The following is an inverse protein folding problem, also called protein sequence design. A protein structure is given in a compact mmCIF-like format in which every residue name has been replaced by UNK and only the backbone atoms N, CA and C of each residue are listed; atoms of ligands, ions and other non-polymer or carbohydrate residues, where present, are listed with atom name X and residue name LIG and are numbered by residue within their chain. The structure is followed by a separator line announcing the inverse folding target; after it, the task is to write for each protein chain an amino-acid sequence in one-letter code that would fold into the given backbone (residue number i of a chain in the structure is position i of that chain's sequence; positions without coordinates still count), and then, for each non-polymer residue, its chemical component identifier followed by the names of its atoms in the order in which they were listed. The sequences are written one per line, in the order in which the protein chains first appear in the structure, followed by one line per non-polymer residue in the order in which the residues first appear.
data_IF_092820241442
#
_entry.id   IF_092820241442
#
_cell.length_a   1.000
_cell.length_b   1.000
_cell.length_c   1.000
_cell.angle_alpha   90.00
_cell.angle_beta   90.00
_cell.angle_gamma   90.00
#
_symmetry.space_group_name_H-M   'P 1'
#
loop_
_entity.id
_entity.type
_entity.pdbx_description
1 polymer ?
#
# COMPACT_ATOMS: atom_id res chain seq x y z
N UNK A 1 1.49 -10.85 13.67
CA UNK A 1 2.23 -10.37 15.20
C UNK A 1 1.49 -9.92 16.34
N UNK A 2 1.37 -8.97 16.23
CA UNK A 2 -0.08 -8.43 17.72
C UNK A 2 -0.71 -9.10 17.85
N UNK A 3 -1.59 -10.36 17.28
CA UNK A 3 -2.35 -11.14 17.58
C UNK A 3 -1.43 -12.04 18.77
N UNK A 4 -0.77 -12.71 18.12
CA UNK A 4 0.16 -13.63 18.74
C UNK A 4 1.05 -13.01 20.21
N UNK A 5 1.25 -12.04 20.53
CA UNK A 5 1.73 -11.20 21.59
C UNK A 5 0.67 -11.07 22.22
N UNK A 6 -0.88 -10.95 22.36
CA UNK A 6 -1.67 -10.03 22.70
C UNK A 6 -2.57 -11.77 23.28
N UNK A 7 -2.37 -12.45 22.41
CA UNK A 7 -2.81 -13.94 22.93
C UNK A 7 -1.89 -14.65 23.84
N UNK A 8 -0.68 -15.04 23.69
CA UNK A 8 0.80 -14.93 24.72
C UNK A 8 0.58 -14.43 26.08
N UNK A 9 -0.03 -13.48 26.32
CA UNK A 9 -0.38 -12.23 27.34
C UNK A 9 -1.43 -13.15 28.07
N UNK A 10 -2.25 -12.46 27.53
CA UNK A 10 -3.73 -13.21 27.71
C UNK A 10 -3.86 -14.65 28.73
N UNK A 11 -3.12 -15.58 27.89
CA UNK A 11 -2.65 -17.10 28.46
C UNK A 11 -2.51 -16.96 29.40
N UNK A 12 -1.08 -16.21 29.54
CA UNK A 12 0.22 -15.79 30.65
C UNK A 12 -1.28 -15.60 32.23
N UNK A 13 -1.96 -14.55 31.95
CA UNK A 13 -2.73 -13.69 32.67
C UNK A 13 -3.93 -14.06 33.01
N UNK A 14 -4.29 -15.95 32.86
CA UNK A 14 -5.30 -16.75 32.69
C UNK A 14 -6.67 -16.32 32.12
N UNK A 15 -6.84 -15.16 31.19
CA UNK A 15 -7.51 -14.54 30.51
C UNK A 15 -8.56 -15.87 29.54
N UNK A 16 -10.00 -15.88 29.69
CA UNK A 16 -10.49 -16.93 28.66
C UNK A 16 -10.29 -16.69 27.30
N UNK A 17 -10.02 -17.30 26.21
CA UNK A 17 -9.82 -17.66 25.15
C UNK A 17 -10.93 -16.71 24.53
N UNK A 18 -12.14 -16.73 24.50
CA UNK A 18 -13.02 -15.87 24.02
C UNK A 18 -12.60 -14.35 24.26
N UNK A 19 -12.28 -13.83 25.17
CA UNK A 19 -11.72 -12.40 25.47
C UNK A 19 -10.50 -11.63 24.09
N UNK A 20 -10.03 -13.15 23.82
CA UNK A 20 -9.07 -12.79 22.86
C UNK A 20 -9.17 -12.82 21.46
N UNK A 21 -9.79 -14.28 21.24
CA UNK A 21 -9.93 -14.22 20.12
C UNK A 21 -11.19 -13.61 19.01
N UNK A 22 -11.91 -13.00 20.28
CA UNK A 22 -13.03 -11.96 19.62
C UNK A 22 -12.16 -10.69 18.70
N UNK A 23 -11.48 -10.56 18.84
CA UNK A 23 -10.22 -9.90 17.48
C UNK A 23 -10.03 -10.63 16.11
N UNK A 24 -10.32 -11.65 16.15
CA UNK A 24 -9.77 -12.26 15.01
C UNK A 24 -10.66 -11.95 13.41
N UNK A 25 -11.77 -11.01 13.54
CA UNK A 25 -11.85 -10.24 12.47
C UNK A 25 -11.33 -9.19 11.77
N UNK A 26 -10.78 -8.21 12.79
CA UNK A 26 -9.64 -7.37 12.42
C UNK A 26 -8.45 -8.36 12.20
N UNK A 27 -8.32 -8.88 12.81
CA UNK A 27 -6.77 -10.00 12.47
C UNK A 27 -6.85 -10.58 11.11
N UNK A 28 -7.43 -11.10 10.73
CA UNK A 28 -8.45 -11.27 9.22
C UNK A 28 -8.06 -10.07 8.27
N UNK A 29 -8.70 -9.27 8.41
CA UNK A 29 -8.49 -7.83 7.84
C UNK A 29 -7.15 -7.40 7.39
N UNK A 30 -6.24 -7.62 8.55
CA UNK A 30 -5.39 -7.03 8.36
C UNK A 30 -4.41 -8.06 7.59
N UNK A 31 -4.38 -9.39 7.73
CA UNK A 31 -3.77 -10.72 7.31
C UNK A 31 -3.96 -10.49 5.87
N UNK A 32 -5.01 -9.96 5.17
CA UNK A 32 -5.58 -10.61 3.95
C UNK A 32 -5.22 -9.22 2.93
N UNK A 33 -5.32 -7.88 4.14
CA UNK A 33 -4.84 -6.67 3.47
C UNK A 33 -3.35 -6.64 3.19
N UNK A 34 -2.48 -7.39 3.75
CA UNK A 34 -1.19 -7.55 3.50
C UNK A 34 -0.31 -8.05 2.35
N UNK A 35 -1.69 -8.99 1.44
CA UNK A 35 -1.17 -9.73 0.45
C UNK A 35 -0.09 -11.07 0.78
N UNK A 36 0.18 -11.36 1.94
CA UNK A 36 0.82 -12.76 2.16
C UNK A 36 0.42 -13.78 2.41
N UNK A 37 1.20 -15.37 2.01
CA UNK A 37 0.89 -16.04 1.82
C UNK A 37 -0.11 -16.82 2.57
N UNK A 38 -1.15 -17.46 2.31
CA UNK A 38 -2.38 -18.44 2.84
C UNK A 38 -1.94 -19.45 3.33
N UNK A 39 -1.04 -19.68 4.07
CA UNK A 39 -0.96 -20.80 4.38
C UNK A 39 -0.23 -21.03 6.03
N UNK A 40 -0.14 -22.21 6.82
CA UNK A 40 0.15 -22.59 7.77
C UNK A 40 -1.05 -21.72 8.88
N UNK A 41 -0.43 -20.93 9.54
CA UNK A 41 -0.93 -19.78 10.42
C UNK A 41 -1.60 -18.99 10.10
N UNK A 42 -1.20 -17.97 8.81
CA UNK A 42 -2.00 -16.95 7.89
C UNK A 42 -2.97 -18.01 7.44
N UNK A 43 -3.24 -19.18 7.04
CA UNK A 43 -4.38 -19.92 6.66
C UNK A 43 -5.34 -20.10 7.51
N UNK A 44 -4.68 -20.51 8.94
CA UNK A 44 -5.85 -20.86 10.20
C UNK A 44 -7.01 -19.41 10.75
N UNK A 45 -6.05 -18.06 10.58
CA UNK A 45 -6.30 -17.19 11.03
C UNK A 45 -7.23 -16.40 10.11
N UNK A 46 -7.04 -16.71 8.62
CA UNK A 46 -7.81 -16.27 7.60
C UNK A 46 -8.96 -16.89 7.48
N UNK A 47 -8.88 -18.05 7.54
CA UNK A 47 -9.89 -19.17 7.43
C UNK A 47 -11.23 -19.03 8.79
N UNK A 48 -10.38 -18.63 9.83
CA UNK A 48 -11.28 -18.75 11.32
C UNK A 48 -11.97 -17.31 11.27
N UNK A 49 -11.07 -16.57 11.13
CA UNK A 49 -11.23 -14.69 11.24
C UNK A 49 -12.61 -14.56 9.98
N UNK A 50 -12.26 -15.08 8.68
CA UNK A 50 -13.55 -14.94 7.59
C UNK A 50 -14.69 -15.56 8.01
N UNK A 51 -14.82 -16.03 9.16
CA UNK A 51 -15.93 -16.68 9.71
C UNK A 51 -16.72 -15.37 10.84
N UNK A 52 -15.70 -15.07 11.97
CA UNK A 52 -15.96 -14.05 12.24
C UNK A 52 -16.21 -12.38 11.82
N UNK A 53 -15.73 -11.72 10.80
CA UNK A 53 -16.02 -10.86 9.99
C UNK A 53 -17.54 -10.75 9.37
N UNK A 54 -17.78 -12.35 9.09
CA UNK A 54 -19.23 -12.17 8.53
C UNK A 54 -20.43 -12.10 9.57
N UNK A 55 -19.82 -11.80 10.67
CA UNK A 55 -20.89 -11.86 12.06
C UNK A 55 -20.14 -10.74 13.09
N UNK A 56 -19.12 -9.66 12.44
CA UNK A 56 -18.59 -8.91 13.14
C UNK A 56 -19.21 -8.46 14.28
N UNK A 57 -19.02 -7.82 15.21
CA UNK A 57 -19.21 -7.11 16.28
C UNK A 57 -18.65 -5.80 16.37
N UNK A 58 -17.70 -5.49 16.06
CA UNK A 58 -16.90 -4.26 15.73
C UNK A 58 -17.81 -3.65 14.65
N UNK A 59 -18.54 -2.17 14.45
CA UNK A 59 -19.10 -1.50 14.53
C UNK A 59 -18.81 -1.10 13.22
N UNK A 60 -17.54 -0.64 12.71
CA UNK A 60 -17.05 0.31 11.74
C UNK A 60 -16.32 -0.89 10.72
N UNK A 61 -15.60 -2.04 11.26
CA UNK A 61 -16.07 -3.34 10.40
C UNK A 61 -17.00 -3.62 9.59
N UNK A 62 -18.33 -3.49 10.22
CA UNK A 62 -19.38 -4.12 10.11
C UNK A 62 -19.74 -3.00 9.04
N UNK A 63 -20.13 -1.51 9.09
CA UNK A 63 -20.55 -0.30 8.19
C UNK A 63 -19.49 -0.33 7.07
N UNK A 64 -18.13 -0.27 7.39
CA UNK A 64 -17.44 -0.67 5.91
C UNK A 64 -17.78 -1.66 5.07
N UNK A 65 -17.44 -3.16 5.61
CA UNK A 65 -18.57 -4.12 4.67
C UNK A 65 -19.79 -3.88 4.28
N UNK A 66 -20.43 -3.23 5.05
CA UNK A 66 -21.47 -3.06 4.10
C UNK A 66 -21.55 -1.93 2.83
N UNK A 67 -20.84 -1.45 3.15
CA UNK A 67 -20.59 0.00 2.25
C UNK A 67 -19.64 -0.43 0.42
N UNK A 68 -18.44 -1.62 0.67
CA UNK A 68 -18.27 -2.52 -0.40
C UNK A 68 -19.03 -2.83 -1.46
N UNK A 69 -20.28 -3.25 -1.50
CA UNK A 69 -21.03 -3.77 -2.07
C UNK A 69 -20.92 -5.61 -2.47
N UNK A 70 -20.10 -6.08 -1.45
CA UNK A 70 -19.48 -7.34 -1.94
C UNK A 70 -21.09 -7.96 -1.65
N UNK A 71 -21.52 -9.21 -2.30
CA UNK A 71 -22.85 -10.17 -1.57
C UNK A 71 -21.87 -11.11 -0.87
N UNK A 72 -20.61 -11.51 -0.71
CA UNK A 72 -20.32 -12.63 -0.01
C UNK A 72 -19.36 -12.25 0.13
N UNK A 73 -19.19 -12.36 1.88
CA UNK A 73 -17.19 -11.64 2.38
C UNK A 73 -16.74 -13.07 2.42
N UNK A 74 -15.76 -13.12 1.53
CA UNK A 74 -14.61 -13.76 1.49
C UNK A 74 -13.21 -13.11 1.37
N UNK A 75 -11.95 -13.44 0.62
CA UNK A 75 -10.85 -13.36 1.14
C UNK A 75 -10.95 -11.98 0.07
N UNK A 76 -11.26 -12.39 -1.21
CA UNK A 76 -12.04 -10.88 -2.08
C UNK A 76 -12.24 -9.93 -1.93
N UNK A 77 -13.37 -9.46 -0.86
CA UNK A 77 -13.85 -9.17 -0.80
C UNK A 77 -12.97 -8.15 0.84
N UNK A 78 -12.12 -8.77 1.47
CA UNK A 78 -11.32 -7.78 1.99
C UNK A 78 -10.13 -7.86 1.13
N UNK A 79 -9.60 -8.31 0.47
CA UNK A 79 -8.27 -7.83 -0.29
C UNK A 79 -8.57 -6.76 -1.41
N UNK A 80 -10.03 -6.25 -2.07
CA UNK A 80 -10.58 -5.47 -3.16
C UNK A 80 -11.56 -4.67 -2.58
N UNK A 81 -12.41 -4.93 -1.60
CA UNK A 81 -13.43 -4.24 -1.04
C UNK A 81 -12.68 -3.50 0.20
N UNK A 82 -12.76 -3.70 1.39
CA UNK A 82 -11.89 -3.31 2.90
C UNK A 82 -10.83 -2.48 2.64
N UNK A 83 -9.58 -3.66 1.97
CA UNK A 83 -8.37 -2.86 2.40
C UNK A 83 -7.97 -1.95 1.60
N UNK A 84 -8.46 -2.01 0.20
CA UNK A 84 -7.77 -0.81 -0.72
C UNK A 84 -8.64 0.90 -0.10
N UNK A 85 -10.05 1.02 0.58
CA UNK A 85 -10.23 1.92 1.76
C UNK A 85 -8.98 2.06 3.17
N UNK A 86 -9.20 1.25 3.56
CA UNK A 86 -8.83 1.36 4.62
C UNK A 86 -6.63 2.09 4.25
N UNK A 87 -6.02 1.25 3.16
CA UNK A 87 -4.94 1.64 2.84
C UNK A 87 -4.98 3.59 2.28
N UNK A 88 -6.17 3.65 1.61
CA UNK A 88 -6.46 4.73 0.62
C UNK A 88 -6.15 6.39 1.64
N UNK A 89 -6.60 5.92 3.39
CA UNK A 89 -6.77 6.68 4.36
C UNK A 89 -5.11 7.15 4.48
N UNK A 90 -3.99 6.68 4.63
CA UNK A 90 -2.30 6.78 4.99
C UNK A 90 -2.12 7.23 3.78
N UNK A 91 -2.43 6.69 2.22
CA UNK A 91 -1.91 7.57 1.00
C UNK A 91 -2.56 8.72 0.72
N UNK A 92 -3.25 9.27 1.52
CA UNK A 92 -4.32 10.74 1.56
C UNK A 92 -4.07 11.54 2.42
N UNK A 93 -3.40 10.58 3.68
CA UNK A 93 -3.11 11.44 4.95
C UNK A 93 -3.87 11.88 5.52
N UNK A 94 -4.89 10.51 6.07
CA UNK A 94 -5.72 10.57 6.86
C UNK A 94 -5.80 9.00 7.30
N UNK A 95 -4.38 8.68 8.05
CA UNK A 95 -4.65 7.55 8.78
C UNK A 95 -5.26 7.06 9.79
N UNK A 96 -4.97 8.25 10.61
CA UNK A 96 -6.29 8.29 12.11
C UNK A 96 -7.60 7.69 11.76
N UNK A 97 -8.04 8.78 10.59
CA UNK A 97 -9.51 7.77 10.38
C UNK A 97 -10.01 6.43 10.50
N UNK A 98 -8.98 5.67 9.83
CA UNK A 98 -8.96 4.30 9.80
C UNK A 98 -8.89 3.78 10.86
N UNK A 99 -8.07 4.10 12.05
CA UNK A 99 -7.93 3.24 13.22
C UNK A 99 -9.36 3.89 14.34
N UNK A 100 -9.45 5.21 14.11
CA UNK A 100 -11.25 5.83 14.65
C UNK A 100 -12.28 5.19 14.16
N UNK A 101 -12.05 4.44 13.16
CA UNK A 101 -13.67 3.57 12.59
C UNK A 101 -13.02 2.20 13.56
N UNK A 102 -12.15 1.46 13.50
CA UNK A 102 -12.13 0.41 14.47
C UNK A 102 -12.48 0.66 15.86
N UNK A 103 -12.30 1.65 16.54
CA UNK A 103 -12.45 1.94 17.84
C UNK A 103 -13.77 2.58 18.53
N UNK A 104 -14.88 3.08 17.08
CA UNK A 104 -15.56 3.93 17.77
C UNK A 104 -16.79 2.77 17.80
N UNK A 105 -17.73 3.60 19.01
CA UNK A 105 -18.82 2.79 19.55
C UNK A 105 -20.19 3.10 18.79
N UNK A 106 -20.00 4.31 18.57
CA UNK A 106 -21.30 5.22 17.80
C UNK A 106 -21.44 4.79 16.12
N UNK A 107 -22.45 4.14 15.43
CA UNK A 107 -22.96 3.70 14.55
C UNK A 107 -22.78 4.87 13.19
N UNK A 108 -23.06 6.07 13.12
CA UNK A 108 -23.49 7.77 12.94
C UNK A 108 -21.91 8.19 13.31
N UNK A 109 -20.79 7.74 13.63
CA UNK A 109 -19.31 7.87 13.32
C UNK A 109 -18.44 6.95 12.18
N UNK A 110 -19.05 6.11 12.61
CA UNK A 110 -18.81 4.61 11.53
C UNK A 110 -19.02 4.81 10.15
N UNK A 111 -20.14 5.46 9.98
CA UNK A 111 -20.82 5.95 8.64
C UNK A 111 -20.10 6.94 8.26
N UNK A 112 -20.57 8.19 8.66
CA UNK A 112 -19.45 9.05 8.71
C UNK A 112 -18.09 8.88 8.20
N UNK A 113 -17.17 8.65 8.99
CA UNK A 113 -15.89 7.61 8.80
C UNK A 113 -15.98 7.14 7.29
N UNK A 114 -16.60 5.64 7.59
CA UNK A 114 -16.72 4.73 6.26
C UNK A 114 -16.94 5.64 4.97
N UNK A 115 -17.82 6.66 5.00
CA UNK A 115 -18.20 8.03 4.24
C UNK A 115 -16.99 8.64 3.13
N UNK A 116 -15.77 8.88 4.27
CA UNK A 116 -14.79 9.64 3.90
C UNK A 116 -13.77 8.63 3.40
N UNK A 117 -13.64 7.43 3.91
CA UNK A 117 -12.61 6.33 3.44
C UNK A 117 -13.06 5.81 1.86
N UNK A 118 -14.54 6.08 1.80
CA UNK A 118 -15.06 5.97 0.22
C UNK A 118 -14.51 7.12 -0.57
N UNK A 119 -14.48 8.24 0.02
CA UNK A 119 -14.08 9.28 -0.90
C UNK A 119 -12.79 9.33 -1.27
N UNK A 120 -11.98 8.62 0.25
CA UNK A 120 -10.33 8.81 -0.54
C UNK A 120 -10.03 8.08 -1.08
N UNK A 121 -10.58 6.85 -1.27
CA UNK A 121 -10.02 5.38 -2.10
C UNK A 121 -10.90 6.17 -3.25
N UNK A 122 -11.53 6.78 -3.97
CA UNK A 122 -12.12 6.91 -4.86
C UNK A 122 -10.99 8.16 -5.61
N UNK A 123 -10.78 8.85 -4.75
CA UNK A 123 -9.57 9.98 -4.61
C UNK A 123 -8.41 9.63 -5.28
N UNK A 124 -8.25 9.03 -4.53
CA UNK A 124 -6.88 8.03 -4.75
C UNK A 124 -6.79 7.35 -6.07
N UNK A 125 -8.08 6.68 -6.34
CA UNK A 125 -7.74 5.66 -7.65
C UNK A 125 -7.77 6.77 -8.99
N UNK A 126 -8.59 7.71 -8.98
CA UNK A 126 -8.47 8.89 -9.94
C UNK A 126 -6.58 9.43 -9.97
N UNK A 127 -6.48 9.67 -8.92
CA UNK A 127 -5.22 10.24 -9.17
C UNK A 127 -3.97 9.13 -9.87
N UNK A 128 -4.49 8.06 -9.20
CA UNK A 128 -3.52 6.82 -9.95
C UNK A 128 -3.70 6.77 -11.52
N UNK A 129 -5.04 6.39 -11.59
CA UNK A 129 -5.17 6.60 -13.15
C UNK A 129 -4.72 7.34 -13.90
N UNK A 130 -4.60 8.74 -13.36
CA UNK A 130 -4.28 10.11 -14.04
C UNK A 130 -2.72 9.68 -14.27
N UNK A 131 -1.94 9.56 -12.72
CA UNK A 131 -0.66 9.29 -13.06
C UNK A 131 0.36 8.07 -14.05
N UNK A 132 -0.45 7.22 -13.44
CA UNK A 132 -0.25 5.61 -14.72
C UNK A 132 -0.41 6.17 -15.93
N UNK A 133 -2.03 6.88 -16.58
CA UNK A 133 -1.92 7.47 -18.19
C UNK A 133 -0.16 8.42 -18.48
N UNK A 134 -0.23 8.82 -17.59
CA UNK A 134 1.02 10.51 -17.67
C UNK A 134 2.27 9.29 -17.94
N UNK A 135 2.57 8.26 -17.18
CA UNK A 135 3.95 7.26 -17.02
C UNK A 135 3.74 6.70 -18.41
N UNK A 136 2.59 5.79 -18.79
CA UNK A 136 2.34 4.99 -19.81
C UNK A 136 2.47 6.28 -21.91
N UNK A 137 2.13 7.25 -21.64
CA UNK A 137 2.49 8.28 -22.55
C UNK A 137 4.33 8.15 -22.63
N UNK A 138 5.25 8.64 -21.58
CA UNK A 138 6.45 8.63 -21.27
C UNK A 138 7.11 7.40 -22.09
N UNK A 139 6.24 6.06 -21.94
CA UNK A 139 6.65 4.98 -21.95
C UNK A 139 6.40 4.85 -23.14
N UNK A 140 5.77 5.61 -24.10
CA UNK A 140 5.72 5.14 -25.92
C UNK A 140 6.70 5.75 -26.20
N UNK A 141 7.85 6.44 -25.87
CA UNK A 141 9.00 6.92 -26.49
C UNK A 141 9.89 5.45 -26.44
N UNK A 142 10.28 4.63 -27.77
CA UNK A 142 11.11 3.65 -27.89
C UNK A 142 12.92 3.79 -26.98
N UNK A 143 13.04 4.59 -26.63
CA UNK A 143 14.68 5.22 -26.18
C UNK A 143 13.80 4.71 -24.47
N UNK A 144 13.28 4.75 -23.75
CA UNK A 144 12.50 5.30 -22.54
C UNK A 144 12.14 3.26 -22.63
N UNK A 145 12.22 2.47 -23.33
CA UNK A 145 11.64 1.43 -23.39
C UNK A 145 12.94 0.66 -23.66
N UNK A 146 14.17 1.00 -23.94
CA UNK A 146 15.19 0.47 -24.16
C UNK A 146 15.86 0.40 -22.65
N UNK A 147 15.88 1.13 -21.82
CA UNK A 147 16.62 1.85 -20.45
C UNK A 147 16.32 0.24 -20.02
N UNK A 148 17.56 -0.11 -18.85
CA UNK A 148 17.19 -1.88 -17.86
C UNK A 148 16.23 -1.24 -17.00
N UNK A 149 16.09 -0.11 -17.03
CA UNK A 149 15.33 0.51 -15.41
C UNK A 149 14.39 1.96 -15.99
N UNK A 150 13.38 1.63 -15.45
CA UNK A 150 12.37 3.22 -15.52
C UNK A 150 12.24 4.03 -14.92
N UNK A 151 13.25 5.05 -15.23
CA UNK A 151 13.24 6.36 -14.67
C UNK A 151 12.29 7.51 -14.82
N UNK A 152 11.17 7.89 -14.08
CA UNK A 152 9.83 8.75 -14.54
C UNK A 152 10.05 9.90 -13.60
N UNK A 153 9.63 11.19 -14.20
CA UNK A 153 9.39 12.31 -12.89
C UNK A 153 7.95 13.26 -13.81
N UNK A 154 7.29 13.28 -12.97
CA UNK A 154 5.90 14.45 -13.30
C UNK A 154 5.61 15.36 -12.31
N UNK A 155 5.00 16.59 -12.73
CA UNK A 155 4.46 17.77 -12.39
C UNK A 155 3.40 17.09 -11.53
N UNK A 156 2.71 17.36 -10.80
CA UNK A 156 1.46 17.17 -9.78
C UNK A 156 1.44 15.83 -9.23
N UNK A 157 2.38 15.19 -9.41
CA UNK A 157 2.32 13.66 -9.05
C UNK A 157 1.92 13.52 -7.33
N UNK A 158 1.49 12.52 -6.80
CA UNK A 158 1.15 12.90 -5.49
C UNK A 158 1.87 11.63 -4.66
N UNK A 159 2.57 11.95 -3.52
CA UNK A 159 3.66 11.00 -3.10
C UNK A 159 2.88 9.68 -2.97
N UNK A 160 1.94 9.84 -2.02
CA UNK A 160 0.78 8.60 -1.32
C UNK A 160 0.71 7.76 -2.53
N UNK A 161 0.84 8.13 -3.97
CA UNK A 161 0.29 7.04 -4.93
C UNK A 161 1.29 6.85 -5.70
N UNK A 162 2.54 7.03 -6.24
CA UNK A 162 3.66 6.97 -6.96
C UNK A 162 3.80 5.80 -6.89
N UNK A 163 4.38 5.17 -5.60
CA UNK A 163 4.70 3.93 -5.27
C UNK A 163 3.68 2.61 -6.14
N UNK A 164 2.64 3.34 -5.82
CA UNK A 164 1.24 2.08 -6.65
C UNK A 164 1.58 2.02 -8.07
N UNK A 165 1.78 3.17 -8.84
CA UNK A 165 1.97 3.51 -10.24
C UNK A 165 3.37 2.68 -10.13
N UNK A 166 4.32 2.48 -9.82
CA UNK A 166 5.99 1.93 -9.94
C UNK A 166 5.58 0.24 -9.78
N UNK A 167 4.60 -0.07 -8.74
CA UNK A 167 4.48 -1.13 -9.12
C UNK A 167 3.89 -1.79 -10.22
N UNK A 168 2.64 -1.17 -10.89
CA UNK A 168 2.00 -1.23 -12.05
C UNK A 168 2.99 -1.06 -13.27
N UNK A 169 4.00 -0.41 -12.97
CA UNK A 169 4.92 0.16 -14.55
C UNK A 169 5.66 -1.09 -14.66
N UNK A 170 6.40 -1.67 -13.23
CA UNK A 170 7.52 -2.60 -12.84
C UNK A 170 6.59 -3.89 -13.72
N UNK A 171 5.29 -4.38 -13.08
CA UNK A 171 4.80 -5.00 -13.45
C UNK A 171 4.05 -5.55 -15.01
N UNK A 172 4.08 -4.44 -15.62
CA UNK A 172 3.45 -4.46 -17.15
C UNK A 172 4.66 -4.61 -18.22
N UNK A 173 6.02 -3.77 -17.81
CA UNK A 173 6.90 -3.43 -18.32
C UNK A 173 7.84 -4.79 -18.32
N UNK A 174 7.79 -5.27 -17.05
CA UNK A 174 8.58 -6.33 -16.47
C UNK A 174 10.23 -6.03 -16.29
N UNK A 175 10.41 -4.39 -15.52
CA UNK A 175 11.68 -3.78 -15.28
C UNK A 175 11.34 -3.16 -13.89
N UNK A 176 12.55 -3.22 -13.78
CA UNK A 176 12.72 -2.10 -12.28
C UNK A 176 12.17 -0.73 -12.43
N UNK A 177 11.55 -0.33 -12.00
CA UNK A 177 11.43 1.22 -12.09
C UNK A 177 11.57 2.22 -10.87
N UNK A 178 11.61 3.64 -11.19
CA UNK A 178 11.64 4.45 -10.09
C UNK A 178 11.30 5.70 -10.60
N UNK A 179 9.59 5.98 -9.88
CA UNK A 179 9.15 7.19 -10.36
C UNK A 179 8.89 8.37 -8.81
N UNK A 180 9.23 9.55 -9.61
CA UNK A 180 9.23 10.55 -9.19
C UNK A 180 8.21 11.91 -9.54
N UNK A 181 7.93 12.16 -8.08
CA UNK A 181 7.23 13.20 -7.34
C UNK A 181 7.90 14.72 -7.70
N UNK A 182 7.75 15.86 -8.76
CA UNK A 182 8.51 16.79 -8.32
C UNK A 182 7.33 17.81 -7.34
N UNK A 183 8.00 18.01 -6.09
CA UNK A 183 8.35 19.27 -4.87
C UNK A 183 8.49 20.08 -4.67
N UNK A 184 8.83 21.34 -4.79
CA UNK A 184 9.45 22.30 -4.99
C UNK A 184 10.53 22.25 -6.21
N UNK A 185 11.92 22.51 -4.75
CA UNK A 185 13.21 22.15 -5.93
C UNK A 185 13.66 20.50 -5.32
N UNK A 186 12.56 19.46 -4.58
CA UNK A 186 12.75 18.62 -4.72
C UNK A 186 12.44 17.44 -5.90
N UNK A 187 12.58 16.17 -5.83
CA UNK A 187 11.78 15.08 -6.41
C UNK A 187 11.52 14.05 -5.60
N UNK A 188 10.63 13.41 -5.41
CA UNK A 188 10.71 12.47 -4.10
C UNK A 188 9.72 11.58 -4.83
N UNK A 189 10.29 10.37 -4.75
CA UNK A 189 10.10 8.69 -5.39
C UNK A 189 9.92 7.37 -4.85
N UNK A 190 9.34 6.87 -5.37
CA UNK A 190 9.11 5.49 -5.08
C UNK A 190 9.93 4.76 -6.07
N UNK A 191 10.28 3.39 -5.60
CA UNK A 191 11.21 2.85 -6.57
C UNK A 191 10.48 0.92 -6.75
N UNK A 192 10.38 0.54 -7.53
CA UNK A 192 9.99 -1.13 -7.43
C UNK A 192 10.90 -2.15 -8.39
N UNK A 193 11.24 -3.12 -7.66
CA UNK A 193 12.12 -4.10 -8.71
C UNK A 193 11.26 -5.82 -9.16
N UNK A 194 11.90 -6.12 -9.79
CA UNK A 194 11.83 -7.46 -10.39
C UNK A 194 12.04 -8.49 -9.53
N UNK A 195 12.14 -9.57 -9.55
CA UNK A 195 13.03 -10.73 -9.04
C UNK A 195 14.23 -10.80 -9.93
N UNK A 196 15.99 -11.27 -9.09
CA UNK A 196 16.97 -10.86 -9.39
C UNK A 196 17.29 -9.62 -9.78
N UNK A 197 17.24 -8.61 -9.80
CA UNK A 197 17.41 -7.72 -9.48
C UNK A 197 17.64 -6.23 -7.86
N UNK A 198 18.34 -6.23 -7.61
CA UNK A 198 18.50 -5.36 -6.32
C UNK A 198 18.58 -4.00 -6.68
N UNK A 199 17.49 -2.97 -6.48
CA UNK A 199 17.13 -2.25 -6.90
C UNK A 199 17.90 -1.11 -5.43
N UNK A 200 17.86 -1.57 -4.50
CA UNK A 200 19.11 -0.48 -3.07
C UNK A 200 20.30 -0.68 -3.18
N UNK A 201 20.91 -1.68 -3.88
CA UNK A 201 22.39 -2.34 -4.11
C UNK A 201 22.34 -1.10 -5.54
N UNK A 202 21.58 -1.36 -6.48
CA UNK A 202 21.68 -0.01 -7.56
C UNK A 202 21.91 1.17 -7.03
N UNK A 203 21.16 1.45 -6.63
CA UNK A 203 20.75 3.05 -5.67
C UNK A 203 22.25 3.46 -4.56
N UNK A 204 22.53 2.73 -4.24
CA UNK A 204 24.02 2.73 -3.17
C UNK A 204 25.11 3.64 -4.16
N UNK A 205 25.19 2.74 -5.33
CA UNK A 205 26.16 3.25 -6.46
C UNK A 205 25.81 4.44 -7.56
N UNK A 206 24.49 4.92 -7.18
CA UNK A 206 23.88 6.29 -7.11
C UNK A 206 24.22 7.25 -6.52
N UNK A 207 24.20 7.00 -5.13
CA UNK A 207 24.37 8.18 -4.04
C UNK A 207 24.96 9.67 -4.00
N UNK A 208 25.63 9.75 -5.34
CA UNK A 208 26.23 11.40 -5.79
C UNK A 208 25.07 12.03 -6.01
N UNK A 209 23.95 11.59 -6.71
CA UNK A 209 22.80 12.40 -7.31
C UNK A 209 21.48 12.41 -5.66
N UNK A 210 21.36 11.79 -4.96
CA UNK A 210 20.48 11.04 -4.10
C UNK A 210 20.86 11.76 -2.96
N UNK A 211 19.86 12.71 -2.18
CA UNK A 211 19.78 13.42 -0.87
C UNK A 211 19.25 12.46 -0.13
N UNK A 212 18.80 11.45 -0.36
CA UNK A 212 18.25 10.19 0.82
C UNK A 212 17.62 9.10 0.14
N UNK A 213 18.01 7.80 0.61
CA UNK A 213 17.05 6.71 -0.22
C UNK A 213 17.37 5.77 1.17
N UNK A 214 16.32 4.65 1.24
CA UNK A 214 16.30 3.84 2.03
C UNK A 214 15.24 2.54 1.33
N UNK A 215 14.61 1.87 2.30
CA UNK A 215 14.38 0.55 1.75
C UNK A 215 14.70 -0.78 1.78
N UNK A 216 14.24 -1.65 1.00
CA UNK A 216 15.15 -2.79 0.52
C UNK A 216 14.77 -3.19 -0.69
N UNK A 217 15.75 -4.54 -1.36
CA UNK A 217 15.84 -4.62 -3.07
C UNK A 217 15.15 -4.47 -3.77
N UNK A 218 13.07 -4.76 -3.20
CA UNK A 218 12.14 -4.74 -4.01
C UNK A 218 11.52 -3.85 -4.11
N UNK A 219 11.99 -2.24 -3.05
CA UNK A 219 10.99 -1.49 -2.59
C UNK A 219 11.58 -0.35 -2.19
N UNK A 220 11.62 0.42 -2.52
CA UNK A 220 12.71 2.17 -2.22
C UNK A 220 11.81 3.12 -2.32
N UNK A 221 12.25 4.15 -0.86
CA UNK A 221 11.81 5.77 -1.44
C UNK A 221 12.90 6.33 -1.45
N UNK A 222 12.91 7.34 -2.76
CA UNK A 222 14.05 8.34 -2.53
C UNK A 222 13.79 9.66 -2.86
N UNK A 223 15.10 10.40 -2.22
CA UNK A 223 14.73 12.01 -2.60
C UNK A 223 16.19 12.47 -3.54
N UNK A 224 15.51 13.36 -4.83
CA UNK A 224 16.55 13.70 -5.30
C UNK A 224 16.58 15.35 -5.34
N UNK A 225 17.41 16.09 -5.14
CA UNK A 225 17.29 17.25 -5.92
C UNK A 225 16.61 17.25 -7.43
N UNK A 226 16.11 18.60 -8.02
CA UNK A 226 15.18 18.27 -8.72
C UNK A 226 15.93 18.35 -10.38
N UNK A 227 17.04 19.43 -9.91
CA UNK A 227 18.68 19.22 -11.22
C UNK A 227 18.91 18.13 -11.29
N UNK A 228 19.04 17.35 -10.63
CA UNK A 228 19.55 16.38 -10.22
C UNK A 228 19.00 15.23 -11.29
N UNK A 229 17.72 15.34 -11.33
CA UNK A 229 16.94 14.23 -12.17
C UNK A 229 17.37 13.41 -13.79
N UNK A 230 18.03 14.41 -14.47
CA UNK A 230 19.02 13.65 -15.89
C UNK A 230 20.06 13.22 -15.18
N UNK A 231 20.16 13.37 -14.43
CA UNK A 231 22.01 13.31 -14.16
C UNK A 231 21.63 11.23 -13.25
N UNK A 232 20.87 11.62 -12.21
CA UNK A 232 20.19 10.62 -11.63
C UNK A 232 20.00 9.13 -12.36
N UNK A 233 18.89 9.39 -13.70
CA UNK A 233 18.28 8.72 -14.99
C UNK A 233 19.71 8.46 -15.29
N UNK A 234 20.40 8.44 -16.13
CA UNK A 234 21.53 8.44 -16.43
C UNK A 234 22.87 7.81 -15.79
N UNK A 235 23.05 8.00 -14.45
CA UNK A 235 23.54 6.95 -13.71
C UNK A 235 22.90 5.53 -13.51
N UNK A 236 22.04 5.43 -13.34
CA UNK A 236 21.28 4.44 -13.32
C UNK A 236 21.24 3.74 -14.50
N UNK A 237 21.19 4.16 -15.40
CA UNK A 237 21.12 3.64 -17.08
C UNK A 237 22.29 2.91 -16.85
N UNK A 238 23.37 3.27 -16.51
CA UNK A 238 24.60 2.23 -16.78
C UNK A 238 25.17 1.21 -16.00
N UNK A 239 23.77 0.77 -15.27
CA UNK A 239 24.21 -0.49 -14.57
C UNK A 239 23.06 -1.49 -15.22
#
# INVERSE_FOLDING_TARGET
VAFKLTQAISMRLGVKEEEYLKYLDLVCVGTISDIVPLIDENRTISKLGLKLVRQTRNIGLKVLLDSIGYKKIDSMAISFGVAPRINACGRMGHEKEALELFLTDSKEEAERITHNLNEYNQERQEIEKRIFNEAQKMMEDPEQQKLPCIVLGGENWHHGVIGIVSSKITDMYFKPSVLLCYEDDLARGSGRSIPGFDLHEALEKCSTYIKQFGGHSMAIGITIEKDNFEKFKKSLKNM
#
